data_IF_577865360866
#
_entry.id   IF_577865360866
#
_cell.length_a   1.000
_cell.length_b   1.000
_cell.length_c   1.000
_cell.angle_alpha   90.00
_cell.angle_beta   90.00
_cell.angle_gamma   90.00
#
_symmetry.space_group_name_H-M   'P 1'
#
loop_
_entity.id
_entity.type
_entity.pdbx_description
1 polymer ?
#
# COMPACT_ATOMS: atom_id res chain seq x y z
N UNK A 1 -12.51 -14.22 3.08
CA UNK A 1 -11.19 -13.75 3.87
C UNK A 1 -9.92 -14.89 3.15
N UNK A 2 -9.05 -14.13 3.55
CA UNK A 2 -7.85 -14.90 3.05
C UNK A 2 -6.90 -15.22 4.73
N UNK A 3 -6.47 -16.69 5.07
CA UNK A 3 -5.30 -16.92 5.74
C UNK A 3 -4.47 -16.43 5.86
N UNK A 4 -4.07 -15.81 6.94
CA UNK A 4 -2.75 -15.17 6.96
C UNK A 4 -1.74 -15.90 6.21
N UNK A 5 -0.26 -15.09 6.00
CA UNK A 5 0.73 -15.28 5.40
C UNK A 5 1.45 -14.56 5.56
N UNK A 6 2.72 -14.94 5.20
CA UNK A 6 4.36 -14.24 5.40
C UNK A 6 5.13 -13.73 4.51
N UNK A 7 3.97 -13.30 3.47
CA UNK A 7 4.69 -12.83 1.91
C UNK A 7 4.91 -10.87 2.42
N UNK A 8 5.99 -10.37 2.36
CA UNK A 8 6.30 -8.99 2.78
C UNK A 8 4.99 -7.86 2.30
N UNK A 9 4.52 -7.86 1.14
CA UNK A 9 3.49 -7.16 0.92
C UNK A 9 1.91 -7.51 0.65
N UNK A 10 2.01 -8.78 1.21
CA UNK A 10 0.48 -9.53 1.12
C UNK A 10 0.11 -8.70 1.66
N UNK A 11 -1.07 -8.22 1.59
CA UNK A 11 -3.02 -7.51 2.62
C UNK A 11 -3.25 -8.61 3.46
N UNK A 12 -2.62 -9.89 3.45
CA UNK A 12 -2.79 -10.95 4.44
C UNK A 12 -1.52 -11.05 5.56
N UNK A 13 -0.67 -10.51 5.32
CA UNK A 13 0.81 -10.41 6.29
C UNK A 13 1.03 -10.67 7.41
N UNK A 14 0.70 -12.00 7.90
CA UNK A 14 0.43 -11.62 9.36
C UNK A 14 -0.59 -11.83 10.50
N UNK A 15 -1.87 -11.88 9.49
CA UNK A 15 -3.24 -11.81 10.10
C UNK A 15 -4.12 -12.60 9.00
N UNK A 16 -5.15 -13.34 9.71
CA UNK A 16 -6.19 -13.35 8.80
C UNK A 16 -7.26 -11.92 8.24
N UNK A 17 -7.53 -12.11 7.42
CA UNK A 17 -8.27 -10.51 6.38
C UNK A 17 -9.27 -11.00 6.03
N UNK A 18 -10.06 -10.12 6.17
CA UNK A 18 -11.37 -9.47 5.36
C UNK A 18 -11.44 -8.45 4.38
N UNK A 19 -11.97 -8.47 3.02
CA UNK A 19 -11.49 -7.93 2.03
C UNK A 19 -12.83 -7.13 2.19
N UNK A 20 -12.79 -5.54 2.31
CA UNK A 20 -13.91 -4.88 1.92
C UNK A 20 -13.59 -3.63 0.93
N UNK A 21 -14.73 -3.66 -0.28
CA UNK A 21 -14.76 -2.81 -1.63
C UNK A 21 -15.89 -2.03 -1.39
N UNK A 22 -15.54 -0.86 -1.54
CA UNK A 22 -16.24 0.25 -2.07
C UNK A 22 -16.68 0.52 -3.55
N UNK A 23 -17.70 0.85 -4.27
CA UNK A 23 -17.68 1.45 -5.55
C UNK A 23 -18.43 2.67 -5.53
N UNK A 24 -17.77 3.60 -7.11
CA UNK A 24 -19.09 4.44 -7.22
C UNK A 24 -19.23 4.33 -8.80
N UNK A 25 -20.30 4.91 -9.29
CA UNK A 25 -20.24 5.00 -10.87
C UNK A 25 -19.35 5.87 -11.15
N UNK A 26 -18.86 5.23 -12.49
CA UNK A 26 -17.56 6.03 -12.78
C UNK A 26 -17.62 7.62 -13.35
N UNK A 27 -19.43 8.33 -13.45
CA UNK A 27 -19.61 9.15 -13.32
C UNK A 27 -19.65 10.31 -12.12
N UNK A 28 -19.17 9.42 -11.19
CA UNK A 28 -19.61 10.20 -9.59
C UNK A 28 -18.47 10.98 -9.71
N UNK A 29 -17.99 11.77 -8.49
CA UNK A 29 -17.06 12.60 -7.61
C UNK A 29 -16.71 11.38 -6.13
N UNK A 30 -15.71 10.21 -6.68
CA UNK A 30 -14.95 9.67 -5.49
C UNK A 30 -14.59 10.26 -4.23
N UNK A 31 -14.23 11.72 -4.25
CA UNK A 31 -13.39 11.81 -3.41
C UNK A 31 -13.54 12.10 -2.11
N UNK A 32 -14.87 12.64 -1.46
CA UNK A 32 -15.54 12.45 -0.10
C UNK A 32 -15.95 10.81 0.38
N UNK A 33 -16.14 9.92 -0.09
CA UNK A 33 -16.61 8.71 0.04
C UNK A 33 -15.89 8.08 -0.01
N UNK A 34 -14.17 8.28 -0.75
CA UNK A 34 -13.65 7.14 -0.79
C UNK A 34 -12.94 7.76 0.38
N UNK A 35 -12.32 9.19 0.67
CA UNK A 35 -11.33 9.24 1.73
C UNK A 35 -12.35 9.23 3.39
N UNK A 36 -13.69 9.05 3.23
CA UNK A 36 -14.26 8.44 4.81
C UNK A 36 -13.94 7.14 4.73
N UNK A 37 -14.45 6.70 3.68
CA UNK A 37 -13.68 4.95 4.04
C UNK A 37 -12.80 4.85 4.18
N UNK A 38 -11.53 5.29 3.32
CA UNK A 38 -10.36 5.37 3.92
C UNK A 38 -9.88 5.46 5.13
N UNK A 39 -10.20 6.59 5.59
CA UNK A 39 -10.16 6.84 7.46
C UNK A 39 -11.19 5.93 8.33
N UNK A 40 -11.93 5.30 7.90
CA UNK A 40 -12.55 4.41 8.71
C UNK A 40 -11.52 3.13 8.73
N UNK A 41 -11.58 2.47 7.57
CA UNK A 41 -10.79 1.37 7.48
C UNK A 41 -9.07 1.58 7.91
N UNK A 42 -8.38 2.49 7.77
CA UNK A 42 -6.62 2.92 8.89
C UNK A 42 -7.28 3.38 10.16
N UNK A 43 -8.11 3.56 10.82
CA UNK A 43 -8.14 3.55 11.89
C UNK A 43 -8.62 2.14 12.49
N UNK A 44 -8.92 1.20 11.61
CA UNK A 44 -8.97 -0.06 11.94
C UNK A 44 -7.82 -0.73 11.78
N UNK A 45 -6.58 -0.20 11.22
CA UNK A 45 -5.59 -0.04 10.72
C UNK A 45 -5.71 -1.43 9.36
N UNK A 46 -6.52 -0.66 9.10
CA UNK A 46 -6.88 -1.21 6.99
C UNK A 46 -5.84 -1.40 6.23
N UNK A 47 -5.31 -2.40 5.40
CA UNK A 47 -4.49 -2.08 4.20
C UNK A 47 -5.20 -1.98 3.15
N UNK A 48 -4.21 -0.71 2.08
CA UNK A 48 -4.91 -0.78 1.05
C UNK A 48 -4.84 -1.67 0.08
N UNK A 49 -5.78 -1.82 -1.51
CA UNK A 49 -5.06 -2.67 -2.36
C UNK A 49 -3.90 -2.21 -3.19
N UNK A 50 -2.47 -2.55 -3.42
CA UNK A 50 -1.97 -2.59 -4.03
C UNK A 50 -2.28 -1.15 -5.41
N UNK A 51 -3.52 -1.74 -6.36
CA UNK A 51 -2.99 -1.39 -7.35
C UNK A 51 -5.24 -0.60 -7.78
N UNK A 52 -5.13 -0.35 -6.15
CA UNK A 52 -6.03 0.51 -6.63
C UNK A 52 -6.27 2.01 -5.81
N UNK A 53 -7.47 3.01 -5.69
CA UNK A 53 -7.38 4.16 -5.35
C UNK A 53 -6.96 4.46 -3.99
N UNK A 54 -6.06 4.79 -3.17
CA UNK A 54 -6.17 5.54 -1.94
C UNK A 54 -4.76 6.25 -1.73
N UNK A 55 -4.72 6.82 -0.52
CA UNK A 55 -3.94 7.95 -0.44
C UNK A 55 -2.54 7.85 0.32
N UNK A 56 -2.46 6.67 0.79
CA UNK A 56 -1.96 6.36 1.96
C UNK A 56 0.07 6.40 1.09
N UNK A 57 0.76 6.51 2.21
CA UNK A 57 2.51 6.82 1.49
C UNK A 57 2.88 6.08 2.36
N UNK A 58 4.20 5.52 1.69
CA UNK A 58 5.50 4.93 2.27
C UNK A 58 5.57 4.74 4.41
N UNK A 59 5.61 6.14 4.37
CA UNK A 59 5.54 6.05 5.93
C UNK A 59 4.38 5.56 6.81
N UNK A 60 3.18 5.64 6.16
CA UNK A 60 2.23 4.80 6.62
C UNK A 60 1.86 4.01 6.64
N UNK A 61 2.22 3.36 5.58
CA UNK A 61 2.53 1.73 5.33
C UNK A 61 3.47 0.55 5.59
N UNK A 62 4.55 1.31 6.19
CA UNK A 62 5.66 1.01 6.70
C UNK A 62 5.15 0.20 8.25
N UNK A 63 4.29 1.06 8.51
CA UNK A 63 3.53 1.15 9.93
C UNK A 63 2.45 -0.05 10.06
N UNK A 64 2.19 -0.61 8.55
CA UNK A 64 1.27 -1.39 8.44
C UNK A 64 1.31 -2.78 8.08
N UNK A 65 2.80 -2.98 7.17
CA UNK A 65 3.51 -4.19 6.67
C UNK A 65 4.50 -4.57 7.85
N UNK A 66 4.61 -5.73 8.18
CA UNK A 66 5.51 -5.98 9.40
C UNK A 66 7.09 -6.25 8.67
N UNK A 67 6.75 -6.44 7.47
CA UNK A 67 7.97 -6.76 6.48
C UNK A 67 8.18 -5.61 5.80
N UNK A 68 7.88 -4.63 6.00
CA UNK A 68 8.37 -4.05 4.41
C UNK A 68 9.07 -3.18 4.49
N UNK A 69 10.15 -3.34 5.52
CA UNK A 69 11.38 -2.78 5.35
C UNK A 69 12.28 -3.38 4.71
N UNK A 70 12.09 -5.04 5.30
CA UNK A 70 13.00 -6.32 3.90
C UNK A 70 12.41 -5.89 2.58
N UNK A 71 11.60 -5.56 1.84
CA UNK A 71 11.30 -5.43 0.60
C UNK A 71 11.90 -3.86 0.10
N UNK A 72 11.93 -3.20 0.73
CA UNK A 72 12.31 -2.21 0.60
C UNK A 72 14.15 -2.13 0.24
N UNK A 73 15.03 -2.62 1.20
CA UNK A 73 15.98 -3.18 1.44
C UNK A 73 16.32 -4.43 0.31
N UNK A 74 15.68 -5.24 -0.43
CA UNK A 74 15.56 -6.21 -1.72
C UNK A 74 14.93 -5.43 -2.48
N UNK A 75 14.63 -4.45 -2.36
CA UNK A 75 14.46 -3.29 -3.71
C UNK A 75 15.41 -2.76 -3.86
N UNK A 76 16.23 -2.18 -3.07
CA UNK A 76 17.24 -0.80 -3.49
C UNK A 76 18.29 -1.87 -3.38
N UNK A 77 18.92 -3.20 -3.69
CA UNK A 77 19.57 -3.84 -3.26
C UNK A 77 20.06 -4.73 -4.97
N UNK A 78 18.35 -4.80 -5.76
CA UNK A 78 18.12 -5.74 -6.82
C UNK A 78 18.05 -4.23 -7.98
N UNK A 79 17.34 -2.71 -7.46
CA UNK A 79 17.47 -1.65 -8.15
C UNK A 79 17.78 -0.91 -7.96
N UNK A 80 19.30 -0.77 -8.11
CA UNK A 80 19.93 0.61 -6.83
C UNK A 80 19.86 1.92 -7.69
N UNK A 81 19.78 1.64 -8.71
CA UNK A 81 19.58 3.09 -9.93
C UNK A 81 18.04 3.51 -9.90
N UNK A 82 17.41 2.78 -9.16
CA UNK A 82 15.58 3.44 -9.38
C UNK A 82 15.00 3.07 -10.54
N UNK A 83 15.50 2.16 -11.75
CA UNK A 83 15.18 1.98 -13.09
C UNK A 83 13.42 1.84 -13.44
N UNK A 84 13.35 0.84 -12.11
CA UNK A 84 11.36 0.12 -12.20
C UNK A 84 11.06 1.36 -11.19
N UNK A 85 10.91 2.03 -11.43
CA UNK A 85 10.33 3.40 -10.34
C UNK A 85 9.32 4.03 -11.33
N UNK A 86 8.50 4.81 -10.35
CA UNK A 86 7.45 5.79 -10.80
C UNK A 86 6.99 6.90 -9.88
N UNK A 87 6.24 7.65 -10.29
CA UNK A 87 5.54 8.17 -8.99
C UNK A 87 4.64 7.69 -7.84
N UNK A 88 3.97 6.67 -8.35
CA UNK A 88 3.31 5.85 -7.28
C UNK A 88 3.88 4.77 -6.49
N UNK A 89 5.01 4.37 -7.57
CA UNK A 89 6.18 3.84 -6.25
C UNK A 89 6.81 4.48 -5.24
N UNK A 90 6.98 5.32 -5.84
CA UNK A 90 7.96 6.56 -5.10
C UNK A 90 7.07 6.95 -3.45
N UNK A 91 6.11 6.89 -3.61
CA UNK A 91 5.22 7.63 -2.90
C UNK A 91 4.26 6.14 -1.73
N UNK A 92 4.63 5.35 -2.23
CA UNK A 92 4.10 4.05 -1.64
C UNK A 92 5.10 3.35 -0.79
N UNK A 93 6.48 3.14 -1.71
CA UNK A 93 7.30 2.57 -1.43
C UNK A 93 8.87 3.15 -0.75
N UNK A 94 8.65 4.53 -0.81
CA UNK A 94 9.90 5.52 -0.41
C UNK A 94 10.45 5.47 -2.06
N UNK A 95 11.04 6.65 -2.30
CA UNK A 95 12.12 6.58 -3.41
C UNK A 95 13.56 5.50 -3.80
N UNK A 96 13.22 5.34 -4.82
CA UNK A 96 14.76 4.44 -4.87
C UNK A 96 15.89 5.01 -6.20
N UNK A 97 16.60 4.77 -5.76
CA UNK A 97 17.72 4.83 -6.71
C UNK A 97 18.71 6.26 -5.96
N UNK A 98 19.34 6.54 -6.35
CA UNK A 98 20.50 8.03 -6.14
C UNK A 98 20.01 8.88 -6.98
N UNK A 99 19.45 10.57 -5.91
CA UNK A 99 18.74 11.61 -6.11
C UNK A 99 17.32 11.83 -6.64
N UNK A 100 16.68 10.79 -5.96
CA UNK A 100 15.36 10.79 -6.16
C UNK A 100 14.37 11.41 -5.02
#
# INVERSE_FOLDING_TARGET
>A
MAAADDVPLSTAAGRDTAYVAVHVPARSEPGPYFATFEAIAGAAGGRPHWGKLHSLDAATLAGRYPRFAEFTALRGRLDPAGLLSNAYLDRVLGPSGPGR
#
